data_IF_168484022323
#
_entry.id   IF_168484022323
#
_cell.length_a   1.000
_cell.length_b   1.000
_cell.length_c   1.000
_cell.angle_alpha   90.00
_cell.angle_beta   90.00
_cell.angle_gamma   90.00
#
_symmetry.space_group_name_H-M   'P 1'
#
loop_
_entity.id
_entity.type
_entity.pdbx_description
1 polymer ?
#
# COMPACT_ATOMS: atom_id res chain seq x y z
N UNK A 1 9.01 8.81 -11.64
CA UNK A 1 9.61 9.66 -10.25
C UNK A 1 9.29 8.54 -9.40
N UNK A 2 10.19 8.48 -8.15
CA UNK A 2 9.83 7.05 -6.93
C UNK A 2 9.73 8.55 -5.74
N UNK A 3 8.42 8.51 -5.12
CA UNK A 3 7.90 9.29 -4.29
C UNK A 3 6.87 7.96 -3.26
N UNK A 4 7.49 8.05 -1.95
CA UNK A 4 6.57 7.55 -1.38
C UNK A 4 6.57 8.36 -0.07
N UNK A 5 4.92 8.69 0.22
CA UNK A 5 4.40 9.41 1.00
C UNK A 5 5.34 9.49 2.47
N UNK A 6 4.87 7.83 2.94
CA UNK A 6 4.87 7.48 4.04
C UNK A 6 5.31 5.81 4.40
N UNK A 7 6.49 5.86 4.71
CA UNK A 7 7.02 4.13 5.21
C UNK A 7 6.63 3.66 6.25
N UNK A 8 6.44 2.66 7.53
CA UNK A 8 6.14 2.50 8.58
C UNK A 8 7.21 0.88 8.34
N UNK A 9 7.83 0.53 9.26
CA UNK A 9 8.49 -0.68 9.18
C UNK A 9 8.52 -1.37 10.62
N UNK A 10 7.70 -2.41 10.65
CA UNK A 10 7.78 -3.56 12.13
C UNK A 10 7.94 -5.04 11.55
N UNK A 11 8.38 -5.62 12.71
CA UNK A 11 8.96 -7.32 12.77
C UNK A 11 9.81 -7.19 10.70
N UNK A 12 10.38 -6.76 10.92
CA UNK A 12 10.98 -6.64 9.37
C UNK A 12 10.07 -6.25 7.76
N UNK A 13 9.33 -6.03 8.30
CA UNK A 13 8.14 -5.97 7.00
C UNK A 13 7.67 -4.50 7.20
N UNK A 14 7.88 -3.72 5.52
CA UNK A 14 7.88 -2.49 5.29
C UNK A 14 6.15 -2.03 4.90
N UNK A 15 5.59 -1.54 5.37
CA UNK A 15 4.54 -0.46 4.83
C UNK A 15 4.97 0.68 3.72
N UNK A 16 4.74 0.33 2.71
CA UNK A 16 4.56 1.78 1.85
C UNK A 16 3.52 2.10 1.55
N UNK A 17 2.98 3.01 1.86
CA UNK A 17 1.81 4.20 1.42
C UNK A 17 1.81 5.41 0.96
N UNK A 18 1.21 5.44 -0.38
CA UNK A 18 0.41 6.53 -1.25
C UNK A 18 -0.67 7.22 -1.07
N UNK A 19 -0.55 8.28 0.07
CA UNK A 19 -1.78 9.23 0.06
C UNK A 19 -2.49 9.54 -0.64
N UNK A 20 -3.62 9.49 -0.94
CA UNK A 20 -4.88 9.89 -2.24
C UNK A 20 -5.90 10.75 -1.49
N UNK A 21 -6.31 12.32 -1.88
CA UNK A 21 -7.00 12.83 -2.04
C UNK A 21 -8.11 13.45 -3.00
N UNK A 22 -8.81 12.13 -3.26
CA UNK A 22 -9.98 11.75 -4.23
C UNK A 22 -10.97 12.08 -4.05
N UNK A 23 -11.90 13.22 -4.38
CA UNK A 23 -13.42 13.44 -4.27
C UNK A 23 -14.28 12.34 -5.43
N UNK A 24 -13.34 11.92 -6.28
CA UNK A 24 -14.33 11.21 -6.94
C UNK A 24 -12.98 10.31 -8.05
N UNK A 25 -13.06 8.48 -8.22
CA UNK A 25 -12.11 8.44 -9.06
C UNK A 25 -13.13 7.54 -9.99
N UNK A 26 -12.17 6.92 -11.24
CA UNK A 26 -12.49 5.66 -11.60
C UNK A 26 -12.09 4.28 -11.64
N UNK A 27 -12.52 3.15 -11.63
CA UNK A 27 -11.71 1.74 -11.50
C UNK A 27 -10.38 2.09 -12.90
N UNK A 28 -10.28 2.26 -13.71
CA UNK A 28 -8.71 2.48 -14.30
C UNK A 28 -8.07 3.48 -13.66
N UNK A 29 -8.46 4.58 -13.04
CA UNK A 29 -7.73 5.97 -12.80
C UNK A 29 -7.27 5.40 -11.56
N UNK A 30 -7.69 4.35 -10.64
CA UNK A 30 -7.04 3.88 -9.12
C UNK A 30 -6.39 2.34 -9.25
N UNK A 31 -6.64 1.77 -10.63
CA UNK A 31 -5.93 0.60 -11.20
C UNK A 31 -4.61 0.89 -11.77
N UNK A 32 -4.47 2.72 -12.34
CA UNK A 32 -3.49 3.09 -12.53
C UNK A 32 -2.49 3.46 -11.27
N UNK A 33 -3.06 3.82 -10.36
CA UNK A 33 -2.35 4.44 -9.19
C UNK A 33 -1.78 3.16 -8.29
N UNK A 34 -2.71 1.87 -8.29
CA UNK A 34 -2.28 0.66 -7.86
C UNK A 34 -0.79 -0.08 -8.62
N UNK A 35 -0.71 0.77 -9.79
CA UNK A 35 0.23 -0.52 -10.31
C UNK A 35 1.97 0.69 -10.31
N UNK A 36 1.80 1.92 -10.13
CA UNK A 36 2.36 2.62 -9.61
C UNK A 36 3.28 2.55 -8.29
N UNK A 37 2.05 2.21 -7.48
CA UNK A 37 2.66 1.89 -5.89
C UNK A 37 3.11 0.86 -5.91
N UNK A 38 2.80 -0.54 -6.89
CA UNK A 38 3.33 -1.09 -6.93
C UNK A 38 4.88 -1.00 -7.62
N UNK A 39 4.83 -0.68 -8.79
CA UNK A 39 6.15 -0.74 -8.86
C UNK A 39 7.49 0.30 -8.05
N UNK A 40 6.71 1.28 -7.28
CA UNK A 40 7.76 1.88 -6.45
C UNK A 40 8.25 1.42 -5.22
N UNK A 41 7.15 0.23 -4.91
CA UNK A 41 7.58 -0.59 -3.80
C UNK A 41 8.54 -1.37 -4.72
N UNK A 42 8.48 -2.14 -5.41
CA UNK A 42 9.84 -2.91 -6.03
C UNK A 42 11.09 -2.34 -6.08
N UNK A 43 11.24 -0.93 -6.73
CA UNK A 43 12.34 -0.30 -6.47
C UNK A 43 12.62 -0.03 -5.19
N UNK A 44 11.97 0.31 -3.81
CA UNK A 44 12.62 0.15 -2.59
C UNK A 44 12.61 -1.09 -2.17
N UNK A 45 12.39 -2.32 -2.51
CA UNK A 45 12.76 -3.64 -2.23
C UNK A 45 14.48 -3.53 -2.78
N UNK A 46 14.21 -3.32 -4.09
CA UNK A 46 15.49 -3.80 -4.86
C UNK A 46 16.90 -2.61 -3.86
N UNK A 47 16.98 -1.49 -3.56
CA UNK A 47 17.78 -1.15 -2.80
C UNK A 47 17.78 -1.04 -1.78
N UNK A 48 17.15 -1.74 -0.74
CA UNK A 48 16.97 -2.04 0.01
C UNK A 48 16.78 -3.40 0.83
N UNK A 49 18.23 -4.23 1.21
CA UNK A 49 18.33 -5.26 1.07
C UNK A 49 18.11 -6.02 2.22
N UNK A 50 17.11 -7.41 2.23
CA UNK A 50 16.42 -8.09 3.39
C UNK A 50 15.30 -7.42 3.25
N UNK A 51 14.52 -6.46 2.52
CA UNK A 51 13.69 -5.95 2.44
C UNK A 51 12.04 -6.95 1.81
N UNK A 52 11.42 -6.72 3.16
CA UNK A 52 9.79 -6.98 2.49
C UNK A 52 8.92 -5.49 2.41
N UNK A 53 7.86 -5.88 1.92
CA UNK A 53 7.39 -4.69 1.66
C UNK A 53 5.85 -4.90 0.74
N UNK A 54 4.85 -4.24 2.04
CA UNK A 54 3.61 -4.38 1.07
C UNK A 54 3.15 -3.08 0.73
N UNK A 55 2.63 -2.37 -0.63
CA UNK A 55 2.12 -1.32 -0.82
C UNK A 55 0.80 -1.26 -0.24
N UNK A 56 0.46 -0.07 -0.09
CA UNK A 56 -1.00 0.61 0.55
C UNK A 56 -1.44 1.77 0.00
N UNK A 57 -2.37 1.62 -0.23
CA UNK A 57 -2.91 3.03 -0.88
C UNK A 57 -3.91 3.77 0.41
N UNK A 58 -3.83 5.21 0.83
CA UNK A 58 -4.42 5.35 2.23
C UNK A 58 -5.68 6.63 1.38
N UNK A 59 -6.21 6.72 1.13
CA UNK A 59 -7.69 7.97 0.99
C UNK A 59 -8.40 8.19 2.08
N UNK A 60 -8.37 10.06 1.53
CA UNK A 60 -9.55 10.67 2.33
C UNK A 60 -11.16 10.30 2.34
N UNK A 61 -11.49 9.91 1.57
CA UNK A 61 -13.07 10.22 0.90
C UNK A 61 -13.47 8.56 0.91
N UNK A 62 -12.40 7.38 0.37
CA UNK A 62 -13.46 6.66 0.14
C UNK A 62 -14.61 5.92 1.53
N UNK A 63 -15.33 5.11 1.23
CA UNK A 63 -16.07 4.81 2.96
C UNK A 63 -15.67 3.54 3.20
N UNK A 64 -14.99 2.31 2.46
CA UNK A 64 -14.54 0.94 2.99
C UNK A 64 -13.11 0.65 2.40
N UNK A 65 -12.24 -0.30 3.11
CA UNK A 65 -11.45 -1.10 2.61
C UNK A 65 -11.33 -1.48 1.21
N UNK A 66 -10.70 -1.46 0.09
CA UNK A 66 -10.95 -2.11 -0.88
C UNK A 66 -9.50 -3.40 -1.77
N UNK A 67 -9.28 -4.03 -2.51
CA UNK A 67 -8.37 -4.54 -2.73
C UNK A 67 -8.17 -4.76 -4.34
N UNK A 68 -7.17 -4.00 -5.01
CA UNK A 68 -7.00 -4.15 -6.48
C UNK A 68 -5.48 -4.92 -6.78
N UNK A 69 -5.35 -5.78 -6.63
CA UNK A 69 -3.80 -6.93 -7.14
C UNK A 69 -3.53 -7.11 -6.26
N UNK A 70 -4.71 -7.31 -4.78
CA UNK A 70 -4.33 -7.41 -3.65
C UNK A 70 -3.69 -6.30 -2.77
N UNK A 71 -3.19 -5.32 -3.68
CA UNK A 71 -3.02 -4.03 -2.90
C UNK A 71 -4.14 -3.11 -2.41
N UNK A 72 -4.37 -3.10 -0.86
CA UNK A 72 -5.14 -2.62 0.29
C UNK A 72 -5.53 -1.52 -0.40
N UNK A 73 -6.33 -1.02 0.03
CA UNK A 73 -6.78 0.79 -0.08
C UNK A 73 -7.70 0.82 0.57
N UNK A 74 -7.01 1.57 1.37
CA UNK A 74 -7.37 1.66 2.70
C UNK A 74 -8.01 3.42 3.19
N UNK A 75 -9.19 3.79 3.75
CA UNK A 75 -9.78 4.92 4.48
C UNK A 75 -9.01 5.47 5.13
N UNK A 76 -8.70 6.53 5.49
CA UNK A 76 -7.52 7.06 6.26
C UNK A 76 -8.54 6.93 8.16
N UNK A 77 -9.67 6.81 8.26
CA UNK A 77 -10.49 6.58 9.05
C UNK A 77 -10.80 5.45 9.77
N UNK A 78 -10.43 4.04 9.10
CA UNK A 78 -10.47 2.64 9.05
C UNK A 78 -9.04 2.41 9.08
N UNK A 79 -7.48 3.37 8.90
CA UNK A 79 -6.56 2.80 8.98
C UNK A 79 -5.77 2.53 10.16
N UNK A 80 -6.18 3.10 11.42
CA UNK A 80 -6.00 2.61 12.72
C UNK A 80 -5.90 1.08 12.67
N UNK A 81 -7.41 0.93 12.54
CA UNK A 81 -7.77 -0.61 12.86
C UNK A 81 -7.12 -1.90 11.72
N UNK A 82 -6.90 -1.36 10.50
CA UNK A 82 -6.25 -1.83 9.12
C UNK A 82 -4.48 -2.35 9.72
N UNK A 83 -3.92 -1.00 10.58
CA UNK A 83 -2.87 -1.51 11.01
C UNK A 83 -2.62 -2.31 12.26
N UNK A 84 -3.64 -1.98 13.18
CA UNK A 84 -3.97 -3.40 14.30
C UNK A 84 -3.89 -4.62 13.81
N UNK A 85 -4.72 -5.07 12.82
CA UNK A 85 -5.33 -5.94 12.40
C UNK A 85 -4.02 -6.65 11.18
N UNK A 86 -2.76 -5.57 10.43
CA UNK A 86 -2.23 -5.90 9.25
C UNK A 86 -1.47 -7.22 9.34
N UNK A 87 -0.40 -7.75 10.42
CA UNK A 87 -0.14 -8.91 10.51
C UNK A 87 -0.75 -9.97 10.31
N UNK A 88 -1.75 -9.94 11.08
CA UNK A 88 -3.45 -11.49 11.14
C UNK A 88 -3.82 -11.54 9.38
N UNK A 89 -3.92 -10.37 8.50
CA UNK A 89 -4.04 -10.36 7.38
C UNK A 89 -3.16 -10.45 6.51
N UNK A 90 -1.79 -10.33 6.24
CA UNK A 90 -0.90 -10.19 5.76
C UNK A 90 -0.76 -11.16 4.32
N UNK A 91 -1.00 -12.55 4.83
CA UNK A 91 -1.09 -13.58 3.77
C UNK A 91 -2.14 -13.11 2.08
N UNK A 92 -3.29 -12.66 2.51
CA UNK A 92 -4.08 -11.76 1.80
C UNK A 92 -3.61 -10.96 1.04
N UNK A 93 -2.81 -9.55 1.40
CA UNK A 93 -2.31 -8.90 1.03
C UNK A 93 -0.58 -9.08 -0.51
N UNK A 94 -0.68 -7.91 -0.97
CA UNK A 94 0.20 -7.73 -1.91
C UNK A 94 1.92 -7.87 -1.16
N UNK A 95 2.43 -8.96 -1.16
CA UNK A 95 3.67 -8.65 -0.30
C UNK A 95 4.37 -8.68 -1.45
N UNK A 96 5.68 -8.24 -1.64
CA UNK A 96 6.94 -7.84 -2.53
C UNK A 96 8.20 -8.21 -1.73
N UNK A 97 9.12 -8.92 -1.96
CA UNK A 97 10.79 -9.14 -1.51
C UNK A 97 11.41 -9.30 -2.83
N UNK A 98 12.96 -9.49 -2.65
CA UNK A 98 13.55 -9.36 -3.84
C UNK A 98 13.78 -11.01 -4.54
N UNK A 99 13.56 -10.77 -5.53
CA UNK A 99 13.65 -12.50 -6.19
C UNK A 99 14.92 -13.07 -5.50
#
# INVERSE_FOLDING_TARGET
>A
RMEIDVVGIRLGVAILIDCKHWKRYSMSSLSSVVKKQIERTRQYVAKTEGAIAVPVIVTLYQDKVDFIENVPIVPIFQFSSFVDEFYGNIDQMKTIEKD
#
